data_IF_444414125588
#
_entry.id   IF_444414125588
#
_cell.length_a   1.000
_cell.length_b   1.000
_cell.length_c   1.000
_cell.angle_alpha   90.00
_cell.angle_beta   90.00
_cell.angle_gamma   90.00
#
_symmetry.space_group_name_H-M   'P 1'
#
loop_
_entity.id
_entity.type
_entity.pdbx_description
1 polymer ?
#
# COMPACT_ATOMS: atom_id res chain seq x y z
N UNK A 1 -7.71 14.86 0.91
CA UNK A 1 -7.65 14.02 0.65
C UNK A 1 -8.79 13.85 -0.37
N UNK A 2 -8.83 13.05 -1.89
CA UNK A 2 -9.34 13.11 -3.00
C UNK A 2 -10.38 11.33 -3.15
N UNK A 3 -11.12 11.10 -2.87
CA UNK A 3 -11.44 9.67 -2.60
C UNK A 3 -11.54 9.23 -4.01
N UNK A 4 -10.88 7.74 -4.25
CA UNK A 4 -10.26 7.19 -5.48
C UNK A 4 -11.09 5.84 -5.75
N UNK A 5 -12.09 5.63 -6.67
CA UNK A 5 -12.19 4.71 -7.11
C UNK A 5 -11.80 4.13 -8.41
N UNK A 6 -11.63 2.88 -8.30
CA UNK A 6 -11.04 2.42 -9.44
C UNK A 6 -11.86 0.99 -10.07
N UNK A 7 -11.85 0.90 -11.13
CA UNK A 7 -12.63 0.07 -12.02
C UNK A 7 -11.62 -0.31 -12.83
N UNK A 8 -11.26 -1.89 -12.49
CA UNK A 8 -10.16 -2.44 -13.77
C UNK A 8 -11.10 -3.54 -14.47
N UNK A 9 -11.49 -3.70 -15.49
CA UNK A 9 -11.48 -4.33 -16.92
C UNK A 9 -11.07 -5.13 -17.70
N UNK A 10 -11.33 -6.35 -17.59
CA UNK A 10 -10.50 -7.37 -18.21
C UNK A 10 -8.65 -7.01 -18.42
N UNK A 11 -8.73 -6.27 -17.10
CA UNK A 11 -6.46 -5.68 -17.40
C UNK A 11 -5.62 -6.95 -17.71
N UNK A 12 -4.81 -6.74 -18.74
CA UNK A 12 -3.78 -8.27 -19.15
C UNK A 12 -2.46 -7.29 -19.14
N UNK A 13 -1.76 -7.68 -18.13
CA UNK A 13 -0.03 -7.49 -17.87
C UNK A 13 0.65 -8.61 -18.81
N UNK A 14 2.01 -8.64 -19.65
CA UNK A 14 2.90 -9.32 -19.80
C UNK A 14 4.02 -8.66 -19.47
N UNK A 15 5.11 -9.50 -19.53
CA UNK A 15 6.55 -9.81 -19.64
C UNK A 15 7.33 -10.58 -20.22
N UNK A 16 7.40 -9.86 -21.82
CA UNK A 16 7.67 -10.69 -22.71
C UNK A 16 7.03 -11.96 -23.14
N UNK A 17 7.13 -12.85 -22.96
CA UNK A 17 5.92 -14.09 -23.41
C UNK A 17 5.33 -14.51 -21.65
N UNK A 18 5.64 -14.13 -20.59
CA UNK A 18 4.86 -14.38 -19.09
C UNK A 18 3.90 -13.21 -18.92
N UNK A 19 2.30 -13.89 -19.22
CA UNK A 19 1.63 -13.10 -18.63
C UNK A 19 1.65 -13.30 -17.03
N UNK A 20 1.49 -11.92 -16.60
CA UNK A 20 1.69 -11.79 -15.16
C UNK A 20 0.50 -11.42 -14.23
N UNK A 21 -0.83 -10.80 -15.00
CA UNK A 21 -1.72 -10.80 -15.11
C UNK A 21 -3.05 -10.77 -16.31
N UNK A 22 -4.09 -11.77 -16.09
CA UNK A 22 -4.43 -12.25 -17.02
C UNK A 22 -6.16 -11.62 -17.26
N UNK A 23 -6.86 -11.16 -17.92
CA UNK A 23 -8.06 -10.38 -17.69
C UNK A 23 -8.93 -10.55 -16.59
N UNK A 24 -8.36 -9.65 -15.60
CA UNK A 24 -8.48 -9.43 -14.20
C UNK A 24 -9.40 -8.45 -14.13
N UNK A 25 -10.62 -8.60 -13.89
CA UNK A 25 -11.74 -7.94 -13.45
C UNK A 25 -12.19 -7.60 -11.69
N UNK A 26 -11.90 -5.98 -11.24
CA UNK A 26 -12.35 -6.18 -10.22
C UNK A 26 -12.13 -3.90 -10.09
N UNK A 27 -13.52 -3.85 -9.05
CA UNK A 27 -13.87 -2.66 -8.45
C UNK A 27 -13.17 -2.31 -6.98
N UNK A 28 -12.65 -1.12 -6.43
CA UNK A 28 -11.55 -0.91 -5.38
C UNK A 28 -12.60 0.45 -5.15
N UNK A 29 -12.86 0.74 -3.77
CA UNK A 29 -14.13 1.53 -3.17
C UNK A 29 -12.82 2.30 -2.31
N UNK A 30 -13.44 3.93 -2.10
CA UNK A 30 -13.04 4.20 -0.99
C UNK A 30 -13.70 4.24 0.38
N UNK A 31 -12.99 4.06 1.45
CA UNK A 31 -12.85 4.09 2.92
C UNK A 31 -12.85 2.33 3.21
N UNK A 32 -12.46 1.93 1.89
CA UNK A 32 -12.19 0.32 2.48
C UNK A 32 -10.79 -0.22 2.38
N UNK A 33 -10.56 -1.48 3.04
CA UNK A 33 -9.42 -1.80 2.99
C UNK A 33 -9.47 -3.30 2.19
N UNK A 34 -8.64 -3.68 1.05
CA UNK A 34 -8.93 -4.80 0.07
C UNK A 34 -7.77 -5.39 0.28
N UNK A 35 -7.83 -6.56 0.54
CA UNK A 35 -6.63 -7.52 0.42
C UNK A 35 -6.62 -8.33 -0.96
N UNK A 36 -5.46 -8.61 -1.71
CA UNK A 36 -5.23 -9.13 -3.00
C UNK A 36 -4.38 -10.12 -1.75
N UNK A 37 -4.68 -11.69 -2.36
CA UNK A 37 -4.72 -12.91 -1.34
C UNK A 37 -3.57 -13.50 -2.52
N UNK A 38 -2.36 -14.27 -1.93
CA UNK A 38 -2.24 -15.45 -3.64
C UNK A 38 -0.69 -15.38 -2.95
N UNK A 39 -0.34 -17.15 -3.59
CA UNK A 39 0.96 -17.50 -3.26
C UNK A 39 2.42 -16.29 -3.96
N UNK A 40 3.26 -16.61 -4.31
CA UNK A 40 4.93 -15.92 -4.72
C UNK A 40 4.11 -16.68 -6.19
N UNK A 41 4.21 -15.15 -7.07
CA UNK A 41 4.21 -15.29 -8.43
C UNK A 41 2.69 -14.79 -8.86
N UNK A 42 1.69 -15.30 -7.83
CA UNK A 42 0.32 -14.77 -7.99
C UNK A 42 -0.49 -13.49 -8.95
N UNK A 43 0.48 -12.77 -9.35
CA UNK A 43 0.16 -11.24 -9.51
C UNK A 43 0.05 -10.12 -8.84
N UNK A 44 0.02 -10.35 -7.48
CA UNK A 44 0.06 -9.33 -6.48
C UNK A 44 0.59 -7.85 -6.63
N UNK A 45 2.14 -7.92 -6.47
CA UNK A 45 2.98 -6.63 -7.54
C UNK A 45 2.61 -6.23 -8.31
N UNK A 46 2.20 -7.09 -9.21
CA UNK A 46 1.96 -6.77 -10.83
C UNK A 46 0.49 -5.99 -10.69
N UNK A 47 -0.29 -6.20 -10.07
CA UNK A 47 -1.25 -5.47 -9.83
C UNK A 47 -1.28 -4.35 -9.15
N UNK A 48 -0.56 -4.51 -8.08
CA UNK A 48 -0.42 -3.21 -7.39
C UNK A 48 0.36 -1.93 -7.99
N UNK A 49 1.59 -2.74 -8.76
CA UNK A 49 2.22 -1.85 -10.04
C UNK A 49 1.17 -1.37 -11.20
N UNK A 50 0.49 -1.72 -11.30
CA UNK A 50 -0.94 -1.42 -12.67
C UNK A 50 -1.10 -0.21 -11.72
N UNK A 51 -2.00 -0.37 -10.72
CA UNK A 51 -2.71 0.51 -10.00
C UNK A 51 -2.06 1.70 -9.29
N UNK A 52 -0.54 1.79 -9.37
CA UNK A 52 0.22 2.76 -8.83
C UNK A 52 0.64 3.47 -10.28
N UNK A 53 0.41 3.25 -11.83
CA UNK A 53 0.58 3.76 -13.18
C UNK A 53 1.83 3.67 -13.31
N UNK A 54 2.67 2.77 -12.86
CA UNK A 54 3.90 2.11 -12.90
C UNK A 54 4.06 1.08 -13.91
N UNK A 55 3.04 0.54 -14.61
CA UNK A 55 2.77 -0.50 -15.66
C UNK A 55 1.47 0.00 -16.39
N UNK A 56 1.28 -0.25 -17.45
CA UNK A 56 0.32 -0.26 -18.66
C UNK A 56 0.06 -1.67 -18.72
N UNK A 57 -1.70 -1.43 -19.06
CA UNK A 57 -1.99 -2.98 -19.48
C UNK A 57 -2.16 -2.95 -20.72
N UNK A 58 -1.78 -4.30 -21.16
CA UNK A 58 -1.38 -4.43 -22.99
C UNK A 58 -3.00 -5.09 -23.63
N UNK A 59 -4.13 -5.19 -22.59
CA UNK A 59 -5.27 -5.29 -23.04
C UNK A 59 -6.54 -4.98 -21.78
N UNK A 60 -7.64 -5.00 -22.56
CA UNK A 60 -8.99 -4.58 -21.04
C UNK A 60 -8.82 -2.65 -20.86
N UNK A 61 -9.80 -2.62 -19.93
CA UNK A 61 -9.46 -0.95 -19.98
C UNK A 61 -9.75 -0.98 -18.66
N UNK A 62 -8.94 0.83 -18.59
CA UNK A 62 -8.67 0.92 -16.70
C UNK A 62 -9.82 1.97 -16.81
N UNK A 63 -10.89 1.99 -16.74
CA UNK A 63 -12.22 2.50 -16.93
C UNK A 63 -12.10 3.99 -15.34
N UNK A 64 -12.36 4.75 -15.67
CA UNK A 64 -12.56 5.83 -14.84
C UNK A 64 -11.26 6.19 -13.55
N UNK A 65 -10.01 5.37 -13.99
CA UNK A 65 -8.91 6.19 -13.03
C UNK A 65 -8.17 6.99 -14.19
N UNK A 66 -7.62 8.05 -14.08
CA UNK A 66 -6.35 8.56 -14.07
C UNK A 66 -5.57 8.65 -13.30
N UNK A 67 -4.66 7.86 -13.27
CA UNK A 67 -3.41 7.38 -11.97
C UNK A 67 -2.66 8.90 -11.70
N UNK A 68 -3.44 9.83 -10.87
CA UNK A 68 -2.22 11.09 -10.28
C UNK A 68 -1.37 10.23 -9.25
N UNK A 69 -0.56 10.47 -10.01
CA UNK A 69 0.43 10.10 -8.93
C UNK A 69 0.85 11.27 -7.39
N UNK A 70 -0.04 11.90 -7.78
CA UNK A 70 0.18 12.95 -6.21
C UNK A 70 -1.00 12.42 -5.79
N UNK A 71 -1.44 11.60 -5.47
CA UNK A 71 -2.69 10.94 -5.35
C UNK A 71 -2.80 9.81 -4.44
N UNK A 72 -1.33 9.07 -4.71
CA UNK A 72 -1.06 7.73 -4.79
C UNK A 72 0.07 7.57 -3.95
N UNK A 73 -0.11 6.98 -2.74
CA UNK A 73 0.78 6.54 -1.39
C UNK A 73 1.17 5.19 -1.77
N UNK A 74 2.52 4.23 -2.21
CA UNK A 74 2.85 3.47 -2.61
C UNK A 74 4.14 2.64 -1.51
N UNK A 75 3.98 1.51 -0.99
CA UNK A 75 4.78 0.98 -0.17
C UNK A 75 5.48 -0.62 -1.27
N UNK A 76 6.47 -0.68 -1.38
CA UNK A 76 6.88 -1.92 -1.78
C UNK A 76 7.28 -2.83 -0.90
N UNK A 77 7.62 -3.87 -0.85
CA UNK A 77 7.82 -5.26 -0.07
C UNK A 77 9.86 -4.52 0.67
N UNK A 78 10.23 -4.63 0.38
CA UNK A 78 11.04 -3.90 1.14
C UNK A 78 11.60 -3.02 1.57
N UNK A 79 9.82 -2.17 2.17
CA UNK A 79 9.62 -1.15 2.85
C UNK A 79 9.81 0.33 1.99
N UNK A 80 10.09 0.27 1.29
CA UNK A 80 10.88 2.02 0.02
C UNK A 80 11.47 2.76 1.19
N UNK A 81 12.40 2.07 2.35
CA UNK A 81 12.92 3.44 2.95
C UNK A 81 14.20 4.20 2.29
N UNK A 82 14.57 5.38 2.42
CA UNK A 82 16.10 5.68 2.22
C UNK A 82 16.71 4.85 3.92
N UNK A 83 17.53 4.32 3.61
CA UNK A 83 18.01 3.25 4.40
C UNK A 83 19.65 4.49 5.04
N UNK A 84 20.14 4.64 4.38
CA UNK A 84 21.14 6.27 4.69
C UNK A 84 20.61 7.64 5.50
N UNK A 85 19.52 7.62 4.80
CA UNK A 85 18.82 8.60 6.23
C UNK A 85 18.30 8.10 7.19
N UNK A 86 17.64 9.27 7.92
CA UNK A 86 17.18 8.96 9.29
C UNK A 86 15.82 8.65 9.02
N UNK A 87 14.69 8.61 10.04
CA UNK A 87 13.30 8.69 10.12
C UNK A 87 13.21 10.14 9.91
N UNK A 88 13.23 11.20 10.48
CA UNK A 88 13.23 12.49 9.88
C UNK A 88 13.64 12.66 8.78
N UNK A 89 14.22 12.71 8.44
CA UNK A 89 14.82 12.78 6.92
C UNK A 89 14.19 12.43 5.82
N UNK A 90 13.98 10.98 5.92
CA UNK A 90 13.15 10.13 5.32
C UNK A 90 11.66 11.04 5.12
N UNK A 91 11.11 11.46 6.09
CA UNK A 91 9.78 12.05 6.18
C UNK A 91 10.03 13.43 5.44
N UNK A 92 10.66 14.07 6.06
CA UNK A 92 11.19 15.19 5.13
C UNK A 92 11.39 15.21 3.85
N UNK A 93 12.09 14.36 3.31
CA UNK A 93 11.88 13.92 1.28
C UNK A 93 10.90 13.50 1.32
N UNK A 94 10.27 12.96 1.95
CA UNK A 94 8.51 12.40 1.30
C UNK A 94 7.67 13.61 1.18
N UNK A 95 7.54 14.49 2.47
CA UNK A 95 7.10 15.82 2.54
C UNK A 95 7.03 16.63 1.39
N UNK A 96 8.80 16.99 1.26
CA UNK A 96 8.93 18.22 0.17
C UNK A 96 8.87 17.43 -1.53
N UNK A 97 9.15 16.22 -1.13
CA UNK A 97 8.82 16.08 -3.15
C UNK A 97 7.06 15.57 -3.36
N UNK A 98 6.24 15.58 -2.37
CA UNK A 98 4.53 15.77 -2.48
C UNK A 98 4.23 17.29 -2.64
N UNK A 99 5.14 18.24 -2.15
CA UNK A 99 4.66 19.88 -1.78
C UNK A 99 3.67 20.34 -0.64
N UNK A 100 4.46 19.04 0.53
CA UNK A 100 3.41 19.57 1.85
C UNK A 100 3.94 20.80 2.17
N UNK A 101 3.41 21.69 3.03
CA UNK A 101 3.70 22.47 3.77
C UNK A 101 4.26 22.07 4.54
N UNK A 102 5.25 22.86 5.59
CA UNK A 102 5.93 22.69 6.82
C UNK A 102 4.95 22.47 8.12
N UNK A 103 4.48 22.93 8.46
CA UNK A 103 3.45 22.82 9.19
C UNK A 103 2.56 21.94 9.06
N UNK A 104 1.76 21.32 7.62
CA UNK A 104 1.55 19.98 7.68
C UNK A 104 2.11 18.60 7.91
N UNK A 105 3.43 18.94 7.14
CA UNK A 105 4.29 17.80 7.37
C UNK A 105 4.45 17.52 8.59
N UNK A 106 4.85 18.83 9.61
CA UNK A 106 4.73 18.25 10.73
C UNK A 106 4.15 17.39 11.64
N UNK A 107 3.02 18.14 11.68
CA UNK A 107 2.14 17.61 12.27
C UNK A 107 0.88 16.58 11.71
N UNK A 108 1.11 16.42 10.42
CA UNK A 108 0.88 14.43 9.77
C UNK A 108 2.06 13.65 10.12
N UNK A 109 3.36 13.73 10.46
CA UNK A 109 4.22 13.50 10.59
C UNK A 109 4.11 12.90 12.37
N UNK A 110 4.34 13.41 13.49
CA UNK A 110 4.07 13.69 14.57
C UNK A 110 3.07 12.50 14.83
N UNK A 111 1.81 13.29 14.04
CA UNK A 111 0.53 11.60 14.43
C UNK A 111 0.84 10.58 13.76
N UNK A 112 1.58 10.65 12.47
CA UNK A 112 1.75 9.07 11.69
C UNK A 112 2.75 8.05 12.84
N UNK A 113 3.86 9.08 13.14
CA UNK A 113 4.83 8.51 13.82
C UNK A 113 4.51 7.47 15.34
N UNK A 114 3.92 8.54 15.95
CA UNK A 114 3.07 7.79 16.99
C UNK A 114 2.51 6.90 17.23
N UNK A 115 0.87 7.04 16.02
CA UNK A 115 0.88 5.31 15.42
C UNK A 115 1.12 4.57 15.45
N UNK A 116 2.03 4.69 14.70
CA UNK A 116 3.19 3.63 14.67
C UNK A 116 4.44 3.25 15.50
N UNK A 117 4.97 3.77 16.76
CA UNK A 117 5.25 3.23 17.71
C UNK A 117 6.56 4.01 17.17
N UNK A 118 6.80 5.01 16.43
CA UNK A 118 8.50 5.15 15.53
C UNK A 118 8.79 6.67 16.25
N UNK A 119 8.01 7.50 17.49
CA UNK A 119 8.17 8.77 17.93
C UNK A 119 9.28 8.83 18.60
N UNK A 120 9.87 8.17 19.11
CA UNK A 120 11.33 8.48 19.82
C UNK A 120 12.35 7.71 19.31
N UNK A 121 12.15 7.83 17.93
CA UNK A 121 13.47 7.26 17.22
C UNK A 121 13.92 8.09 16.01
N UNK A 122 13.47 9.80 15.85
CA UNK A 122 13.79 10.28 14.81
C UNK A 122 14.59 10.94 14.13
N UNK A 123 15.95 10.46 14.94
CA UNK A 123 17.28 10.84 14.34
C UNK A 123 17.98 9.53 14.06
N UNK A 124 17.43 8.39 14.56
CA UNK A 124 17.89 7.09 14.17
C UNK A 124 17.85 6.77 12.56
N UNK A 125 19.00 6.61 11.80
CA UNK A 125 19.16 5.82 10.61
C UNK A 125 18.09 4.90 10.48
N UNK A 126 17.43 5.19 9.13
CA UNK A 126 16.55 3.99 8.69
C UNK A 126 17.08 2.30 8.71
N UNK A 127 18.43 1.92 8.23
CA UNK A 127 18.99 1.33 8.15
C UNK A 127 19.23 0.40 9.42
N UNK A 128 19.38 1.20 10.56
CA UNK A 128 19.63 0.67 11.91
C UNK A 128 17.85 0.65 12.59
N UNK A 129 17.63 0.27 12.08
CA UNK A 129 15.92 0.50 12.58
C UNK A 129 15.81 -1.23 12.60
N UNK A 130 14.54 -1.74 13.36
CA UNK A 130 14.04 -3.61 13.03
C UNK A 130 13.70 -3.71 11.57
N UNK A 131 13.70 -4.86 11.33
CA UNK A 131 12.47 -5.59 10.04
C UNK A 131 11.19 -4.40 10.12
N UNK A 132 10.40 -4.67 11.30
CA UNK A 132 9.45 -4.13 11.70
C UNK A 132 9.02 -2.81 11.34
N UNK A 133 9.91 -2.01 11.83
CA UNK A 133 10.06 -0.67 12.09
C UNK A 133 10.36 -0.16 10.93
N UNK A 134 11.61 -1.01 9.86
CA UNK A 134 11.23 -0.51 8.54
C UNK A 134 9.85 -0.42 7.84
N UNK A 135 9.05 -1.59 7.90
CA UNK A 135 7.92 -1.66 7.48
C UNK A 135 6.87 -0.10 7.57
N UNK A 136 6.48 -0.22 8.96
CA UNK A 136 6.15 0.78 9.91
C UNK A 136 6.01 2.09 8.99
N UNK A 137 7.75 2.50 9.05
CA UNK A 137 7.88 3.59 8.25
C UNK A 137 7.83 3.80 6.99
N UNK A 138 7.66 2.91 6.23
CA UNK A 138 7.49 2.53 4.90
C UNK A 138 5.94 2.71 4.78
N UNK A 139 5.01 2.43 5.85
CA UNK A 139 3.47 3.20 5.72
C UNK A 139 3.42 4.58 6.00
N UNK A 140 4.07 4.78 7.15
CA UNK A 140 3.96 6.23 7.63
C UNK A 140 4.47 7.42 5.67
N UNK A 141 5.45 6.64 5.57
CA UNK A 141 5.96 7.49 4.06
C UNK A 141 4.56 7.04 3.01
N UNK A 142 4.37 6.29 2.80
CA UNK A 142 3.11 6.12 2.07
C UNK A 142 2.05 6.75 1.88
N UNK A 143 1.38 6.91 3.44
CA UNK A 143 0.18 7.99 4.08
C UNK A 143 0.62 9.50 4.06
N UNK A 144 1.48 9.97 4.18
CA UNK A 144 2.03 11.28 4.86
C UNK A 144 1.21 11.77 4.12
N UNK A 145 1.83 12.65 2.71
CA UNK A 145 0.72 13.29 2.54
C UNK A 145 -0.72 12.91 1.87
N UNK A 146 -1.60 12.43 2.66
CA UNK A 146 -2.61 11.63 2.77
C UNK A 146 -3.32 11.44 1.50
N UNK A 147 -2.77 10.78 0.30
CA UNK A 147 -3.34 10.18 -0.78
C UNK A 147 -4.73 9.32 -0.71
N UNK A 148 -5.93 9.67 -1.67
CA UNK A 148 -6.77 8.87 -2.24
C UNK A 148 -6.82 7.31 -2.50
N UNK A 149 -5.31 6.95 -2.44
CA UNK A 149 -5.14 5.43 -3.16
C UNK A 149 -4.22 5.59 -2.25
N UNK A 150 -3.97 4.34 -1.27
CA UNK A 150 -2.69 4.00 -0.44
C UNK A 150 -2.64 1.92 -1.18
N UNK A 151 -1.43 1.98 -1.52
CA UNK A 151 -1.00 0.20 -2.26
C UNK A 151 0.10 0.20 -1.33
N UNK A 152 0.18 -0.93 -0.69
CA UNK A 152 0.92 -1.94 0.43
C UNK A 152 1.24 -2.87 -0.38
N UNK A 153 2.79 -3.25 -0.61
CA UNK A 153 2.88 -4.89 -0.87
C UNK A 153 3.96 -5.63 0.36
N UNK A 154 3.39 -6.46 0.56
CA UNK A 154 3.39 -7.52 2.08
C UNK A 154 4.42 -6.58 2.84
N UNK A 155 3.24 -5.47 3.91
CA UNK A 155 3.42 -4.83 4.77
C UNK A 155 4.10 -5.09 5.95
N UNK A 156 3.23 -6.37 5.90
CA UNK A 156 3.27 -6.89 7.27
C UNK A 156 4.09 -7.90 7.36
N UNK A 157 5.65 -8.48 5.85
CA UNK A 157 6.46 -9.65 6.26
C UNK A 157 7.56 -8.67 6.81
N UNK A 158 7.76 -10.42 7.86
CA UNK A 158 8.62 -10.18 9.19
C UNK A 158 8.76 -9.02 10.06
N UNK A 159 7.44 -9.10 10.35
CA UNK A 159 6.96 -7.93 11.63
C UNK A 159 6.66 -8.92 12.90
N UNK A 160 7.22 -8.23 13.82
CA UNK A 160 6.38 -9.38 14.95
C UNK A 160 4.91 -8.72 15.29
N UNK A 161 3.89 -9.98 16.13
CA UNK A 161 3.15 -9.40 16.67
C UNK A 161 2.56 -8.47 16.95
N UNK A 162 3.47 -7.20 17.90
CA UNK A 162 2.97 -6.07 18.70
C UNK A 162 3.31 -5.02 17.61
N UNK A 163 4.26 -5.40 16.80
CA UNK A 163 4.34 -4.20 15.84
C UNK A 163 3.42 -4.20 14.43
N UNK A 164 3.01 -5.62 14.09
CA UNK A 164 2.16 -5.90 13.28
C UNK A 164 0.71 -4.86 13.46
N UNK A 165 -0.27 -5.53 14.85
CA UNK A 165 -1.08 -4.37 15.50
C UNK A 165 -1.02 -3.25 15.56
N UNK A 166 -0.09 -2.75 15.07
CA UNK A 166 0.13 -1.33 15.39
C UNK A 166 0.48 -0.54 14.01
N UNK A 167 0.63 -1.63 12.74
CA UNK A 167 0.53 -1.19 11.91
C UNK A 167 -0.55 -1.56 11.10
N UNK A 168 -1.71 -1.93 11.51
CA UNK A 168 -3.05 -2.74 11.10
C UNK A 168 -3.94 -1.46 11.61
N UNK A 169 -3.48 -1.27 12.97
CA UNK A 169 -4.47 0.36 13.09
C UNK A 169 -4.13 1.13 11.95
N UNK A 170 -2.77 1.61 11.66
CA UNK A 170 -2.50 2.25 10.73
C UNK A 170 -3.16 2.71 9.57
N UNK A 171 -3.11 0.87 9.20
CA UNK A 171 -3.88 0.34 7.64
C UNK A 171 -5.41 1.08 8.08
N UNK A 172 -5.95 0.69 8.78
CA UNK A 172 -7.57 0.93 9.19
C UNK A 172 -7.59 2.93 9.42
N UNK A 173 -7.03 3.29 10.08
CA UNK A 173 -7.46 4.44 10.16
C UNK A 173 -6.77 5.28 8.90
N UNK A 174 -6.15 5.22 8.13
CA UNK A 174 -6.12 5.28 6.82
C UNK A 174 -7.41 4.80 6.13
N UNK A 175 -8.18 3.64 6.36
CA UNK A 175 -8.93 3.78 5.25
C UNK A 175 -10.28 4.59 5.88
N UNK A 176 -10.24 4.68 7.09
CA UNK A 176 -11.39 5.42 7.80
C UNK A 176 -11.33 6.81 7.63
N UNK A 177 -10.27 7.72 7.35
CA UNK A 177 -10.12 8.74 6.24
C UNK A 177 -9.91 9.07 5.11
N UNK A 178 -11.07 7.55 4.67
CA UNK A 178 -11.03 7.79 3.19
C UNK A 178 -10.74 7.34 2.17
N UNK A 179 -9.41 7.08 2.51
CA UNK A 179 -8.59 6.64 1.73
C UNK A 179 -8.85 4.72 0.71
N UNK A 180 -8.99 4.65 -0.24
CA UNK A 180 -8.67 3.46 -1.00
C UNK A 180 -7.76 2.65 -0.41
N UNK A 181 -7.43 1.87 0.16
CA UNK A 181 -6.45 0.81 0.49
C UNK A 181 -6.35 -0.20 0.50
N UNK A 182 -5.38 -1.13 -0.20
CA UNK A 182 -5.15 -2.21 -1.35
C UNK A 182 -3.53 -2.70 -0.80
N UNK A 183 -3.87 -4.12 -0.20
CA UNK A 183 -2.66 -4.46 0.16
C UNK A 183 -2.41 -6.22 -0.03
N UNK A 184 -1.33 -6.52 -0.21
CA UNK A 184 -0.90 -7.57 -0.60
C UNK A 184 -0.82 -8.66 0.37
N UNK A 185 -0.83 -9.41 0.77
CA UNK A 185 -0.19 -10.48 1.23
C UNK A 185 -0.23 -12.40 1.06
N UNK A 186 0.64 -13.09 1.26
CA UNK A 186 0.56 -14.19 1.80
C UNK A 186 -0.40 -14.88 2.29
N UNK A 187 -0.46 -14.43 3.36
CA UNK A 187 -1.06 -14.84 4.71
C UNK A 187 -2.80 -14.91 5.22
N UNK A 188 -3.53 -15.84 4.97
CA UNK A 188 -4.89 -15.70 4.84
C UNK A 188 -5.18 -15.45 6.04
N UNK A 189 -4.21 -15.60 7.17
CA UNK A 189 -5.06 -14.73 8.44
C UNK A 189 -5.17 -13.22 8.50
N UNK A 190 -4.14 -12.42 7.77
CA UNK A 190 -4.42 -11.02 7.91
C UNK A 190 -5.41 -10.50 6.72
N UNK A 191 -5.93 -11.20 6.07
CA UNK A 191 -7.12 -11.02 4.89
C UNK A 191 -8.47 -11.05 5.58
N UNK A 192 -8.72 -11.50 7.32
CA UNK A 192 -9.45 -11.57 7.83
C UNK A 192 -9.61 -10.00 8.65
N UNK A 193 -8.41 -8.93 8.48
CA UNK A 193 -8.60 -7.64 8.68
C UNK A 193 -9.00 -6.96 7.49
N UNK A 194 -9.23 -7.48 6.43
CA UNK A 194 -9.47 -6.31 5.18
C UNK A 194 -11.68 -6.62 5.48
N UNK A 195 -11.62 -5.85 3.89
CA UNK A 195 -13.21 -5.41 3.80
C UNK A 195 -13.59 -6.73 3.10
N UNK A 196 -13.01 -6.29 1.82
CA UNK A 196 -12.68 -7.13 0.86
C UNK A 196 -11.41 -7.95 0.73
N UNK A 197 -11.66 -9.31 -0.23
CA UNK A 197 -10.85 -10.40 -0.73
C UNK A 197 -10.91 -10.20 -2.29
N UNK A 198 -9.80 -10.46 -3.03
CA UNK A 198 -9.01 -10.84 -3.87
C UNK A 198 -8.55 -12.14 -3.95
N UNK A 199 -8.62 -13.07 -4.14
CA UNK A 199 -8.14 -14.14 -4.48
C UNK A 199 -7.45 -14.18 -5.94
N UNK A 200 -5.85 -14.64 -5.88
CA UNK A 200 -5.34 -14.78 -7.13
C UNK A 200 -4.40 -15.97 -7.58
N UNK A 201 -4.15 -16.04 -8.52
CA UNK A 201 -3.18 -17.54 -8.71
C UNK A 201 -3.05 -17.58 -10.05
N UNK A 202 -1.55 -17.13 -10.46
CA UNK A 202 -1.06 -17.24 -11.71
C UNK A 202 -1.17 -16.50 -12.43
N UNK A 203 -1.39 -14.86 -11.97
CA UNK A 203 -1.84 -13.65 -12.62
C UNK A 203 -3.12 -13.75 -13.10
N UNK A 204 -4.48 -14.97 -12.47
CA UNK A 204 -5.99 -14.94 -12.36
C UNK A 204 -6.29 -14.34 -11.41
N UNK A 205 -7.54 -13.86 -11.61
CA UNK A 205 -8.63 -14.01 -9.92
C UNK A 205 -9.40 -15.01 -9.91
N UNK A 206 -8.99 -15.48 -9.13
CA UNK A 206 -9.83 -17.18 -8.74
C UNK A 206 -11.26 -17.04 -7.64
N UNK A 207 -11.11 -15.60 -7.23
CA UNK A 207 -12.70 -15.54 -6.71
C UNK A 207 -12.79 -13.80 -5.30
N UNK A 208 -13.68 -13.59 -5.97
CA UNK A 208 -13.84 -11.95 -4.73
C UNK A 208 -14.72 -12.48 -3.59
N UNK A 209 -14.28 -11.96 -2.71
CA UNK A 209 -15.40 -12.09 -1.20
C UNK A 209 -15.25 -11.45 -0.11
N UNK A 210 -16.40 -11.08 0.83
CA UNK A 210 -16.03 -10.75 2.37
C UNK A 210 -15.24 -11.52 3.17
N UNK A 211 -14.59 -11.69 4.35
CA UNK A 211 -13.88 -12.08 6.19
C UNK A 211 -15.13 -12.52 6.29
N UNK A 212 -15.64 -14.07 6.37
CA UNK A 212 -16.16 -14.55 7.11
C UNK A 212 -16.29 -14.37 8.83
N UNK A 213 -16.61 -13.53 9.46
CA UNK A 213 -16.57 -13.59 10.93
C UNK A 213 -16.73 -14.89 11.57
#
# INVERSE_FOLDING_TARGET
MEPVTINLEQATVRFGDKTALDNFTGEFTPGTVTALIGGDGAGKTTLLKLLAGRLRTHSGNNSGYAVDRHNVGYQPADSGVWRHLSVAENIEFVARTYGLSPDKARTRSEELLTKAGLDHVPNRLAGRLSGGMRQKLGVVLATLHQPGLVLLDEPTTGVDPISRAELWSLIAATAAEGATVIFATTYLDEAERATRLFLLDHGTLLGVGTPTK
#
